data_IF_353436574386
#
_entry.id   IF_353436574386
#
_cell.length_a   1.000
_cell.length_b   1.000
_cell.length_c   1.000
_cell.angle_alpha   90.00
_cell.angle_beta   90.00
_cell.angle_gamma   90.00
#
_symmetry.space_group_name_H-M   'P 1'
#
loop_
_entity.id
_entity.type
_entity.pdbx_description
1 polymer ?
#
# COMPACT_ATOMS: atom_id res chain seq x y z
N UNK A 1 17.25 39.46 26.96
CA UNK A 1 17.33 38.28 26.27
C UNK A 1 16.17 37.43 26.30
N UNK A 2 15.20 37.03 25.86
CA UNK A 2 14.24 36.11 25.66
C UNK A 2 14.59 35.05 25.45
N UNK A 3 14.57 33.55 25.89
CA UNK A 3 14.93 32.58 25.79
C UNK A 3 14.32 31.87 24.55
N UNK A 4 14.68 31.41 23.78
CA UNK A 4 14.03 30.78 22.55
C UNK A 4 13.56 29.54 22.96
N UNK A 5 12.30 29.69 22.17
CA UNK A 5 11.50 28.41 22.62
C UNK A 5 11.80 27.26 21.66
N UNK A 6 11.90 26.03 22.80
CA UNK A 6 12.78 24.95 22.59
C UNK A 6 12.59 24.15 21.36
N UNK A 7 13.08 23.11 20.58
CA UNK A 7 13.02 21.99 19.80
C UNK A 7 11.81 21.13 20.22
N UNK A 8 11.45 20.74 21.46
CA UNK A 8 11.10 19.94 22.08
C UNK A 8 9.27 20.12 21.28
N UNK A 9 9.02 21.00 20.69
CA UNK A 9 7.56 21.46 20.44
C UNK A 9 7.24 20.64 18.82
N UNK A 10 8.80 20.66 18.30
CA UNK A 10 8.28 19.82 17.11
C UNK A 10 8.62 18.76 16.86
N UNK A 11 8.68 17.71 18.09
CA UNK A 11 8.68 16.20 17.99
C UNK A 11 7.48 15.36 18.75
N UNK A 12 6.10 16.15 18.97
CA UNK A 12 5.30 15.73 18.96
C UNK A 12 4.52 15.37 17.91
N UNK A 13 4.59 15.63 16.87
CA UNK A 13 4.03 15.59 15.83
C UNK A 13 4.49 14.14 14.84
N UNK A 14 5.54 13.51 15.28
CA UNK A 14 6.14 12.12 14.53
C UNK A 14 5.68 11.21 15.02
N UNK A 15 4.84 11.35 16.12
CA UNK A 15 4.90 9.76 16.82
C UNK A 15 3.20 9.11 16.00
N UNK A 16 3.61 8.13 15.17
CA UNK A 16 2.66 7.25 14.76
C UNK A 16 1.91 6.45 15.53
N UNK A 17 0.39 6.93 16.05
CA UNK A 17 -0.59 6.10 16.21
C UNK A 17 -1.34 5.24 15.57
N UNK A 18 -1.09 3.92 15.96
CA UNK A 18 -2.20 3.18 15.43
C UNK A 18 -3.30 2.65 16.57
N UNK A 19 -4.64 2.62 15.34
CA UNK A 19 -5.43 2.64 16.49
C UNK A 19 -6.44 1.35 16.22
N UNK A 20 -6.80 0.82 16.88
CA UNK A 20 -7.82 -0.66 16.81
C UNK A 20 -8.81 -0.40 16.98
N UNK A 21 -10.00 -0.29 16.23
CA UNK A 21 -11.06 -0.62 16.31
C UNK A 21 -12.08 -1.95 16.40
N UNK A 22 -12.79 -2.84 17.00
CA UNK A 22 -13.41 -3.71 17.20
C UNK A 22 -13.88 -4.40 16.37
N UNK A 23 -14.83 -3.40 15.20
CA UNK A 23 -15.57 -3.18 14.27
C UNK A 23 -15.18 -2.77 13.07
N UNK A 24 -15.73 -2.83 12.53
CA UNK A 24 -15.17 -1.74 10.73
C UNK A 24 -16.27 -0.76 11.06
N UNK A 25 -15.49 0.86 10.62
CA UNK A 25 -16.07 2.06 10.95
C UNK A 25 -16.90 2.88 9.82
N UNK A 26 -17.40 3.69 10.10
CA UNK A 26 -17.85 4.51 8.86
C UNK A 26 -16.38 5.47 9.11
N UNK A 27 -16.04 5.83 8.25
CA UNK A 27 -15.58 7.29 7.88
C UNK A 27 -16.28 8.34 6.58
N UNK A 28 -16.21 9.78 7.16
CA UNK A 28 -16.46 10.43 6.01
C UNK A 28 -15.61 10.56 5.11
N UNK A 29 -15.93 10.37 3.73
CA UNK A 29 -15.02 10.41 2.83
C UNK A 29 -15.34 12.20 1.91
N UNK A 30 -14.23 12.84 1.78
CA UNK A 30 -14.82 13.72 0.83
C UNK A 30 -13.93 13.95 -0.38
N UNK A 31 -14.18 13.91 -1.71
CA UNK A 31 -13.86 13.99 -2.82
C UNK A 31 -14.41 15.13 -3.15
N UNK A 32 -13.24 16.28 -4.06
CA UNK A 32 -13.27 17.36 -5.01
C UNK A 32 -13.20 17.29 -6.18
N UNK A 33 -14.62 17.29 -6.75
CA UNK A 33 -14.57 16.51 -8.24
C UNK A 33 -13.87 17.96 -9.32
N UNK A 34 -13.74 17.79 -10.45
CA UNK A 34 -13.05 18.95 -11.35
C UNK A 34 -13.99 20.55 -11.60
N UNK A 35 -14.74 20.42 -11.10
CA UNK A 35 -15.15 21.73 -10.69
C UNK A 35 -15.45 22.52 -9.10
N UNK A 36 -14.38 21.52 -8.58
CA UNK A 36 -14.11 22.10 -7.15
C UNK A 36 -15.19 22.21 -6.13
N UNK A 37 -16.14 20.91 -6.51
CA UNK A 37 -17.31 20.68 -5.62
C UNK A 37 -16.93 19.41 -5.03
N UNK A 38 -16.93 19.57 -3.33
CA UNK A 38 -16.82 18.60 -2.36
C UNK A 38 -18.14 17.61 -2.39
N UNK A 39 -17.98 16.63 -2.55
CA UNK A 39 -18.78 15.31 -1.79
C UNK A 39 -18.29 14.72 -0.88
N UNK A 40 -19.14 14.43 0.36
CA UNK A 40 -18.89 14.05 1.44
C UNK A 40 -19.96 12.91 1.50
N UNK A 41 -19.52 11.63 1.07
CA UNK A 41 -20.87 10.42 1.93
C UNK A 41 -19.69 9.68 2.89
N UNK A 42 -20.37 8.84 3.87
CA UNK A 42 -20.23 7.62 4.85
C UNK A 42 -19.76 6.55 4.19
N UNK A 43 -18.38 6.19 4.22
CA UNK A 43 -17.76 4.53 3.66
C UNK A 43 -17.66 4.09 4.64
N UNK A 44 -18.10 2.47 4.62
CA UNK A 44 -17.77 1.06 5.44
C UNK A 44 -15.90 1.17 5.00
N UNK A 45 -15.08 0.70 5.89
CA UNK A 45 -13.13 0.83 5.70
C UNK A 45 -13.30 0.11 6.91
N UNK A 46 -12.00 -0.89 6.76
CA UNK A 46 -11.29 -1.59 7.25
C UNK A 46 -10.27 -0.87 7.59
N UNK A 47 -9.69 -0.23 7.09
CA UNK A 47 -8.59 0.46 7.46
C UNK A 47 -8.35 2.11 6.77
N UNK A 48 -8.03 2.73 7.82
CA UNK A 48 -7.93 4.58 7.08
C UNK A 48 -6.72 5.14 7.95
N UNK A 49 -5.49 5.76 6.70
CA UNK A 49 -4.27 6.38 6.75
C UNK A 49 -4.19 8.00 6.78
N UNK A 50 -3.84 8.68 7.95
CA UNK A 50 -4.55 9.86 7.76
C UNK A 50 -3.33 10.92 7.56
N UNK A 51 -2.97 11.75 6.82
CA UNK A 51 -1.60 12.52 6.40
C UNK A 51 -1.05 12.68 7.53
N UNK A 52 -1.63 13.54 8.65
CA UNK A 52 -1.31 14.30 9.49
C UNK A 52 -2.05 13.49 11.09
N UNK A 53 -1.92 11.98 11.22
CA UNK A 53 -3.15 10.98 12.18
C UNK A 53 -2.34 9.74 12.22
N UNK A 54 -3.14 9.55 13.30
CA UNK A 54 -3.41 7.59 13.30
C UNK A 54 -3.34 7.01 11.98
N UNK A 55 -2.92 5.86 12.07
CA UNK A 55 -3.50 4.54 11.33
C UNK A 55 -4.57 4.51 11.86
N UNK A 56 -5.62 4.07 11.50
CA UNK A 56 -7.06 3.43 11.90
C UNK A 56 -6.94 1.94 11.64
N UNK A 57 -7.33 1.33 11.87
CA UNK A 57 -7.17 -0.76 11.65
C UNK A 57 -8.65 -1.05 12.11
N UNK A 58 -9.62 -1.86 11.35
CA UNK A 58 -10.64 -2.74 12.11
C UNK A 58 -10.32 -3.82 11.85
N UNK A 59 -10.46 -4.73 13.14
CA UNK A 59 -9.72 -6.07 14.05
C UNK A 59 -10.21 -7.10 12.82
N UNK A 60 -11.13 -6.85 12.41
CA UNK A 60 -12.04 -7.84 11.65
C UNK A 60 -10.96 -7.90 10.46
N UNK A 61 -10.86 -6.69 9.78
CA UNK A 61 -9.55 -7.08 8.54
C UNK A 61 -8.53 -6.94 8.69
N UNK A 62 -8.06 -6.86 10.17
CA UNK A 62 -5.96 -7.61 10.53
C UNK A 62 -6.36 -8.76 10.40
N UNK A 63 -7.37 -9.11 10.97
CA UNK A 63 -7.66 -10.75 11.19
C UNK A 63 -7.44 -11.66 10.31
N UNK A 64 -8.07 -11.22 9.08
CA UNK A 64 -8.13 -11.45 7.68
C UNK A 64 -6.92 -10.97 6.97
N UNK A 65 -5.91 -9.97 7.44
CA UNK A 65 -4.82 -10.20 7.19
C UNK A 65 -3.69 -11.38 6.87
N UNK A 66 -2.91 -11.55 6.32
CA UNK A 66 -1.42 -12.51 6.66
C UNK A 66 -1.76 -13.77 6.52
N UNK A 67 -3.02 -14.09 5.60
CA UNK A 67 -3.38 -15.29 5.14
C UNK A 67 -2.59 -16.21 3.75
N UNK A 68 -2.65 -16.81 3.12
CA UNK A 68 -2.29 -17.10 1.58
C UNK A 68 -2.45 -16.26 0.84
N UNK A 69 -3.41 -15.50 0.82
CA UNK A 69 -3.82 -14.34 -0.21
C UNK A 69 -3.07 -13.39 0.49
N UNK A 70 -3.20 -12.87 -0.76
CA UNK A 70 -2.28 -11.25 -0.74
C UNK A 70 -2.15 -10.72 0.09
N UNK A 71 -4.04 -10.25 0.76
CA UNK A 71 -4.18 -9.25 0.85
C UNK A 71 -3.88 -9.01 2.62
N UNK A 72 -3.12 -7.90 3.08
CA UNK A 72 -2.92 -7.50 4.46
C UNK A 72 -2.97 -5.81 4.57
N UNK A 73 -4.10 -5.72 5.03
CA UNK A 73 -4.45 -4.68 5.79
C UNK A 73 -3.45 -3.72 6.18
N UNK A 74 -2.39 -4.00 7.48
CA UNK A 74 -1.39 -3.38 8.08
C UNK A 74 -0.53 -2.99 6.84
N UNK A 75 -0.49 -3.85 6.08
CA UNK A 75 0.91 -3.69 5.06
C UNK A 75 0.16 -2.07 4.00
N UNK A 76 -1.12 -2.40 3.73
CA UNK A 76 -2.00 -1.72 3.27
C UNK A 76 -1.75 -0.11 3.35
N UNK A 77 -2.16 0.19 5.00
CA UNK A 77 -2.71 1.35 5.31
C UNK A 77 -0.96 1.83 5.68
N UNK A 78 -0.34 0.99 5.77
CA UNK A 78 0.95 1.68 5.91
C UNK A 78 1.53 1.94 4.62
N UNK A 79 1.61 1.39 3.13
CA UNK A 79 1.89 2.03 2.23
C UNK A 79 1.37 3.02 2.09
N UNK A 80 0.26 3.89 2.35
CA UNK A 80 -0.61 4.82 1.97
C UNK A 80 0.70 5.78 3.14
N UNK A 81 0.25 5.77 4.26
CA UNK A 81 1.36 6.40 4.57
C UNK A 81 2.09 6.80 4.36
N UNK A 82 3.19 5.89 3.76
CA UNK A 82 4.76 6.33 3.16
C UNK A 82 4.51 7.38 2.42
N UNK A 83 3.63 7.29 1.13
CA UNK A 83 2.73 7.51 0.20
C UNK A 83 2.68 9.39 0.28
N UNK A 84 1.69 9.39 1.70
CA UNK A 84 1.68 10.72 1.95
C UNK A 84 2.65 11.01 2.87
N UNK A 85 3.80 10.86 2.67
CA UNK A 85 5.40 11.83 3.37
C UNK A 85 5.56 13.04 2.67
N UNK A 86 5.28 12.97 1.26
CA UNK A 86 5.53 14.07 0.93
C UNK A 86 4.42 15.21 0.24
N UNK A 87 2.85 14.53 0.37
CA UNK A 87 1.99 15.04 0.50
C UNK A 87 0.53 14.34 0.17
N UNK A 88 -0.02 14.47 -1.22
CA UNK A 88 -1.25 13.58 -1.08
C UNK A 88 -0.76 12.18 -1.48
N UNK A 89 -2.05 10.99 -1.04
CA UNK A 89 -1.33 9.62 -1.51
C UNK A 89 -1.60 9.95 -3.16
N UNK A 90 -0.62 9.33 -4.05
CA UNK A 90 -0.42 9.30 -5.33
C UNK A 90 0.33 8.35 -6.12
N UNK A 91 0.73 7.19 -5.45
CA UNK A 91 1.40 6.39 -6.08
C UNK A 91 2.73 6.63 -5.62
N UNK A 92 3.05 7.45 -5.52
CA UNK A 92 4.82 8.06 -5.32
C UNK A 92 5.19 8.62 -4.40
N UNK A 93 5.73 7.81 -3.23
CA UNK A 93 6.37 8.03 -1.88
C UNK A 93 7.42 8.60 -2.33
N UNK A 94 7.93 9.30 -1.21
CA UNK A 94 9.68 10.12 -1.24
C UNK A 94 10.49 8.61 -1.69
N UNK A 95 11.00 8.62 -2.94
CA UNK A 95 11.84 7.58 -3.16
C UNK A 95 13.41 7.91 -2.85
N UNK A 96 14.61 6.95 -2.44
CA UNK A 96 15.29 6.82 -2.22
C UNK A 96 16.72 8.05 -2.83
N UNK A 97 17.64 8.93 -2.41
CA UNK A 97 18.58 9.63 -3.44
C UNK A 97 18.68 8.53 -4.77
N UNK A 98 19.06 7.96 -4.93
CA UNK A 98 19.63 6.76 -5.73
C UNK A 98 18.44 6.27 -6.40
N UNK A 99 17.32 6.60 -6.20
CA UNK A 99 16.17 6.09 -7.08
C UNK A 99 15.54 7.23 -8.16
N UNK A 100 15.22 6.93 -9.81
CA UNK A 100 14.60 7.30 -10.46
C UNK A 100 12.99 7.87 -10.52
N UNK A 101 12.65 9.00 -9.97
CA UNK A 101 11.36 9.14 -10.12
C UNK A 101 10.35 8.78 -11.44
N UNK A 102 11.43 9.33 -12.77
CA UNK A 102 10.92 8.65 -14.07
C UNK A 102 11.17 7.28 -13.85
N UNK A 103 12.02 6.56 -13.55
CA UNK A 103 11.65 5.21 -13.98
C UNK A 103 10.72 4.25 -13.22
N UNK A 104 10.63 4.62 -11.77
CA UNK A 104 9.49 4.44 -10.94
C UNK A 104 7.95 4.69 -11.41
N UNK A 105 8.05 6.21 -12.28
CA UNK A 105 6.67 6.66 -12.79
C UNK A 105 6.10 5.55 -13.67
N UNK A 106 7.07 5.71 -14.74
CA UNK A 106 7.24 4.84 -16.05
C UNK A 106 6.38 3.33 -15.93
N UNK A 107 7.06 2.68 -14.89
CA UNK A 107 7.13 1.51 -14.03
C UNK A 107 5.89 1.26 -13.73
N UNK A 108 5.24 2.02 -12.91
CA UNK A 108 4.43 2.09 -12.05
C UNK A 108 3.36 2.10 -12.93
N UNK A 109 2.84 3.03 -13.64
CA UNK A 109 1.97 3.19 -14.90
C UNK A 109 1.68 2.92 -15.65
N UNK A 110 3.22 1.84 -16.05
CA UNK A 110 2.73 0.85 -17.33
C UNK A 110 1.82 -0.52 -16.63
N UNK A 111 2.09 -0.45 -15.28
CA UNK A 111 1.95 -1.57 -14.64
C UNK A 111 0.30 -1.25 -14.42
N UNK A 112 -0.09 -0.17 -13.99
CA UNK A 112 -1.31 0.69 -13.41
C UNK A 112 -2.11 0.32 -14.75
N UNK A 113 -1.53 1.04 -16.32
CA UNK A 113 -2.76 0.74 -17.25
C UNK A 113 -2.89 -0.66 -17.70
N UNK A 114 -1.83 -1.69 -17.45
CA UNK A 114 -1.95 -3.25 -18.29
C UNK A 114 -3.15 -3.42 -17.61
N UNK A 115 -3.20 -3.25 -15.72
CA UNK A 115 -4.13 -3.64 -15.28
C UNK A 115 -5.77 -3.16 -15.72
N UNK A 116 -5.65 -1.63 -15.93
CA UNK A 116 -7.00 -1.00 -16.31
C UNK A 116 -7.42 -1.59 -17.41
N UNK A 117 -6.30 -2.06 -18.34
CA UNK A 117 -7.04 -2.34 -19.63
C UNK A 117 -7.67 -3.99 -19.74
N UNK A 118 -6.87 -4.59 -18.63
CA UNK A 118 -7.76 -5.88 -18.52
C UNK A 118 -8.73 -6.20 -17.94
N UNK A 119 -9.43 -5.25 -17.10
CA UNK A 119 -10.42 -4.91 -16.72
C UNK A 119 -11.54 -4.17 -16.96
N UNK A 120 -11.07 -3.56 -18.38
CA UNK A 120 -12.14 -2.95 -19.31
C UNK A 120 -12.59 -3.84 -20.53
N UNK A 121 -11.43 -4.72 -20.69
CA UNK A 121 -12.28 -5.83 -21.80
C UNK A 121 -13.18 -6.68 -20.96
N UNK A 122 -12.52 -7.25 -19.58
CA UNK A 122 -13.26 -8.01 -19.27
C UNK A 122 -13.76 -7.51 -17.55
N UNK A 123 -14.73 -7.06 -17.05
CA UNK A 123 -14.54 -6.41 -15.88
C UNK A 123 -14.89 -7.89 -14.70
N UNK A 124 -14.69 -8.89 -15.10
CA UNK A 124 -14.55 -10.07 -14.07
C UNK A 124 -13.87 -11.10 -14.53
N UNK A 125 -12.83 -10.22 -14.91
CA UNK A 125 -11.56 -10.61 -15.44
C UNK A 125 -10.85 -11.31 -14.16
N UNK A 126 -10.43 -12.61 -13.92
CA UNK A 126 -9.54 -12.95 -13.22
C UNK A 126 -7.79 -12.59 -13.32
N UNK A 127 -7.47 -11.27 -12.53
CA UNK A 127 -6.61 -10.84 -12.87
C UNK A 127 -5.46 -11.37 -11.52
N UNK A 128 -3.98 -11.22 -11.84
CA UNK A 128 -3.13 -11.49 -11.17
C UNK A 128 -2.44 -10.82 -9.90
N UNK A 129 -3.52 -9.39 -10.28
CA UNK A 129 -3.18 -8.88 -8.43
C UNK A 129 -4.75 -8.63 -8.01
N UNK A 130 -5.00 -8.28 -7.15
CA UNK A 130 -6.14 -7.64 -6.94
C UNK A 130 -6.81 -6.68 -7.15
N UNK A 131 -7.75 -6.69 -8.12
CA UNK A 131 -8.44 -5.71 -9.33
C UNK A 131 -8.82 -4.25 -8.36
N UNK A 132 -9.07 -4.13 -6.82
CA UNK A 132 -9.04 -2.97 -6.77
C UNK A 132 -7.95 -2.14 -6.36
N UNK A 133 -6.38 -2.80 -6.71
CA UNK A 133 -5.48 -1.81 -7.64
C UNK A 133 -5.49 -0.77 -8.53
N UNK A 134 -6.53 -1.13 -9.39
CA UNK A 134 -6.92 -0.37 -10.70
C UNK A 134 -7.66 0.95 -10.18
N UNK A 135 -8.40 0.88 -8.76
CA UNK A 135 -9.11 2.17 -8.13
C UNK A 135 -8.59 3.17 -8.60
N UNK A 136 -7.08 3.18 -8.40
CA UNK A 136 -6.26 4.88 -8.35
C UNK A 136 -4.75 4.25 -8.12
N UNK A 137 -3.69 5.63 -8.59
CA UNK A 137 -2.17 5.06 -7.95
C UNK A 137 -2.27 4.49 -6.51
N UNK A 138 -2.74 5.23 -5.77
CA UNK A 138 -2.42 5.56 -4.60
C UNK A 138 -2.48 3.82 -4.01
N UNK A 139 -3.91 3.16 -4.18
CA UNK A 139 -4.34 2.02 -4.29
C UNK A 139 -3.61 0.84 -5.05
N UNK A 140 -3.19 1.05 -6.37
CA UNK A 140 -2.25 0.24 -7.06
C UNK A 140 -0.61 0.44 -5.84
N UNK A 141 0.08 1.21 -6.05
CA UNK A 141 1.26 1.38 -4.77
C UNK A 141 0.76 0.59 -3.72
N UNK A 142 -0.54 0.69 -2.67
CA UNK A 142 -0.83 0.11 -1.49
C UNK A 142 -1.11 -1.59 -1.97
N UNK A 143 -1.85 -1.79 -2.70
CA UNK A 143 -2.33 -3.18 -3.10
C UNK A 143 -0.51 -4.18 -3.72
N UNK A 144 0.22 -3.51 -4.47
CA UNK A 144 1.18 -4.05 -4.63
C UNK A 144 2.11 -4.35 -4.08
N UNK A 145 2.16 -3.23 -2.44
CA UNK A 145 2.87 -3.45 -1.28
C UNK A 145 2.56 -4.37 -0.94
N UNK A 146 1.61 -4.86 -0.70
CA UNK A 146 0.96 -6.11 0.37
C UNK A 146 1.43 -7.43 -0.81
N UNK A 147 1.88 -7.49 -1.74
CA UNK A 147 1.81 -8.80 -2.71
C UNK A 147 3.26 -8.72 -2.55
N UNK A 148 3.91 -7.86 -2.73
CA UNK A 148 5.32 -7.73 -1.97
C UNK A 148 5.96 -8.04 -1.23
N UNK A 149 5.12 -7.83 0.15
CA UNK A 149 5.57 -8.74 1.16
C UNK A 149 4.40 -9.74 1.67
N UNK A 150 3.66 -10.41 1.40
CA UNK A 150 2.95 -11.22 1.37
C UNK A 150 2.37 -12.85 0.37
N UNK A 151 2.78 -11.63 -0.39
CA UNK A 151 2.75 -13.14 -1.77
C UNK A 151 3.76 -12.71 -3.18
N UNK A 152 5.03 -12.53 -2.59
CA UNK A 152 6.21 -12.14 -3.90
C UNK A 152 6.57 -12.13 -4.81
N UNK A 153 6.13 -13.89 -4.90
CA UNK A 153 6.45 -14.70 -5.88
C UNK A 153 5.16 -14.53 -6.98
N UNK A 154 3.72 -14.10 -6.40
CA UNK A 154 2.99 -14.17 -7.61
C UNK A 154 3.15 -12.11 -7.78
N UNK A 155 3.59 -11.51 -7.41
CA UNK A 155 4.09 -10.21 -7.69
C UNK A 155 4.96 -10.25 -8.77
N UNK A 156 6.33 -10.87 -8.43
CA UNK A 156 7.06 -10.75 -9.49
C UNK A 156 6.57 -11.93 -10.80
N UNK A 157 5.89 -12.59 -10.69
CA UNK A 157 5.13 -13.87 -12.02
C UNK A 157 4.77 -12.38 -13.16
N UNK A 158 3.73 -11.75 -12.43
CA UNK A 158 2.81 -10.84 -13.18
C UNK A 158 3.47 -9.01 -13.40
N UNK A 159 4.21 -8.72 -12.34
CA UNK A 159 4.62 -7.52 -12.87
C UNK A 159 5.94 -7.47 -11.91
N UNK A 160 7.38 -8.30 -12.99
CA UNK A 160 8.44 -8.27 -12.11
C UNK A 160 9.51 -6.88 -12.49
N UNK A 161 8.90 -6.03 -13.09
CA UNK A 161 9.43 -4.31 -12.70
C UNK A 161 8.94 -4.08 -11.79
N UNK A 162 7.58 -4.08 -11.38
CA UNK A 162 6.83 -3.67 -10.01
C UNK A 162 7.59 -3.61 -8.78
N UNK A 163 7.54 -5.43 -8.77
CA UNK A 163 9.05 -6.07 -7.97
C UNK A 163 9.68 -5.10 -7.79
N UNK A 164 11.12 -5.04 -8.95
CA UNK A 164 12.19 -4.74 -8.74
C UNK A 164 12.57 -3.15 -8.36
N UNK A 165 11.17 -2.29 -8.64
CA UNK A 165 10.97 -0.85 -8.16
C UNK A 165 10.60 -1.10 -6.30
N UNK A 166 9.33 -2.18 -5.93
CA UNK A 166 9.50 -2.06 -4.31
C UNK A 166 10.88 -2.92 -3.84
N UNK A 167 11.57 -3.79 -4.17
CA UNK A 167 13.04 -4.01 -3.73
C UNK A 167 13.63 -2.94 -3.46
N UNK A 168 13.94 -1.78 -4.24
CA UNK A 168 15.09 -0.73 -3.95
C UNK A 168 14.11 0.46 -3.08
N UNK A 169 13.27 0.74 -3.18
CA UNK A 169 12.22 0.97 -2.39
C UNK A 169 12.27 0.59 -0.69
N UNK A 170 11.74 -0.62 -0.77
CA UNK A 170 11.80 -1.36 0.76
C UNK A 170 13.14 -1.51 0.98
N UNK A 171 13.76 -1.78 0.05
CA UNK A 171 15.61 -2.25 0.83
C UNK A 171 15.36 -3.71 1.04
N UNK A 172 14.50 -4.50 0.64
CA UNK A 172 14.18 -5.88 1.27
C UNK A 172 13.75 -6.77 -0.17
N UNK A 173 14.06 -8.28 -0.05
CA UNK A 173 14.05 -9.33 -0.75
C UNK A 173 12.99 -10.15 -0.14
N UNK A 174 11.93 -10.08 0.10
CA UNK A 174 10.99 -11.01 0.48
C UNK A 174 10.73 -12.37 -0.33
N UNK A 175 11.25 -12.08 -1.73
CA UNK A 175 10.94 -13.70 -2.88
C UNK A 175 12.61 -14.24 -2.25
N UNK A 176 13.13 -13.79 -2.15
CA UNK A 176 14.81 -14.36 -1.63
C UNK A 176 14.66 -15.28 -0.22
N UNK A 177 13.66 -14.31 0.40
CA UNK A 177 13.53 -14.68 2.19
C UNK A 177 11.98 -16.26 2.28
N UNK A 178 11.24 -16.23 0.87
CA UNK A 178 10.36 -17.03 0.77
C UNK A 178 11.03 -18.35 0.18
N UNK A 179 11.94 -18.15 -0.60
CA UNK A 179 12.73 -19.38 -1.41
C UNK A 179 13.59 -19.69 -0.28
N UNK A 180 14.38 -19.48 0.30
CA UNK A 180 15.35 -20.11 1.59
C UNK A 180 14.30 -20.86 2.62
N UNK A 181 13.25 -20.12 3.05
CA UNK A 181 12.26 -20.93 3.93
C UNK A 181 11.53 -22.11 3.33
N UNK A 182 11.06 -22.09 1.78
CA UNK A 182 10.48 -23.08 1.10
C UNK A 182 11.49 -24.46 0.94
N UNK A 183 13.45 -23.96 1.31
CA UNK A 183 14.15 -24.96 0.80
C UNK A 183 14.63 -25.33 2.13
N UNK A 184 14.42 -24.93 3.08
CA UNK A 184 14.82 -25.37 4.65
C UNK A 184 13.54 -26.16 5.52
N UNK A 185 12.10 -26.06 4.71
CA UNK A 185 11.15 -26.74 5.39
C UNK A 185 10.58 -27.81 4.21
N UNK A 186 10.53 -29.46 4.37
CA UNK A 186 10.27 -29.97 3.54
C UNK A 186 7.94 -30.22 2.95
N UNK A 187 7.89 -29.51 4.23
CA UNK A 187 6.69 -29.15 4.28
C UNK A 187 5.98 -28.39 3.18
N UNK A 188 6.45 -27.31 3.23
CA UNK A 188 6.46 -26.58 1.94
C UNK A 188 6.22 -27.37 0.53
N UNK A 189 6.66 -27.60 0.21
CA UNK A 189 6.53 -28.89 -0.62
C UNK A 189 5.73 -29.35 -1.11
N UNK A 190 5.23 -30.15 -0.32
CA UNK A 190 3.59 -30.66 -0.55
C UNK A 190 2.45 -29.94 -0.52
N UNK A 191 2.04 -29.03 -0.80
CA UNK A 191 0.67 -27.80 -0.86
C UNK A 191 0.43 -27.27 -2.09
N UNK A 192 1.57 -28.08 -3.42
CA UNK A 192 0.81 -27.36 -4.78
C UNK A 192 1.08 -28.48 -5.38
#
# INVERSE_FOLDING_TARGET
STPKPSSAASDVYKRQEIILYPDDFLSPQRHRDASGIEHEWDGEHSGEAWQQGPIILAWPGVLASGGWEAYNLVIHELAHKLDMLNGDANGLPPLHSDMRVSEWAQVMQSAYDDLNHQLDRNPDAETAIDPYAAENPAEFFAVTSEYFFSAPDLLVAAYPKVYAQLQLFYRQNPLARLQQLQAEDPVYQTHH
#
